data_IF_373336912831
#
_entry.id   IF_373336912831
#
_cell.length_a   1.000
_cell.length_b   1.000
_cell.length_c   1.000
_cell.angle_alpha   90.00
_cell.angle_beta   90.00
_cell.angle_gamma   90.00
#
_symmetry.space_group_name_H-M   'P 1'
#
loop_
_entity.id
_entity.type
_entity.pdbx_description
1 polymer ?
#
# COMPACT_ATOMS: atom_id res chain seq x y z
N UNK A 1 10.88 9.86 -2.45
CA UNK A 1 12.34 10.46 -3.01
C UNK A 1 13.80 9.36 -2.27
N UNK A 2 13.72 8.49 -2.89
CA UNK A 2 14.78 7.41 -2.86
C UNK A 2 16.21 7.97 -3.31
N UNK A 3 16.85 8.59 -1.72
CA UNK A 3 18.14 8.62 -2.16
C UNK A 3 18.49 10.05 -2.58
N UNK A 4 17.76 11.12 -2.80
CA UNK A 4 18.43 12.32 -3.56
C UNK A 4 18.12 13.61 -2.69
N UNK A 5 18.67 13.17 -1.51
CA UNK A 5 18.72 14.39 -0.72
C UNK A 5 19.12 14.43 0.80
N UNK A 6 19.75 15.40 1.50
CA UNK A 6 20.59 15.44 2.83
C UNK A 6 19.38 15.35 3.96
N UNK A 7 19.20 14.48 4.46
CA UNK A 7 18.41 13.93 5.49
C UNK A 7 18.90 14.47 6.99
N UNK A 8 17.79 15.95 7.60
CA UNK A 8 18.18 15.70 8.91
C UNK A 8 17.44 15.41 9.89
N UNK A 9 17.76 14.33 10.89
CA UNK A 9 17.20 13.96 11.54
C UNK A 9 16.59 14.71 12.82
N UNK A 10 15.07 15.25 13.13
CA UNK A 10 14.35 15.78 14.06
C UNK A 10 13.76 15.18 15.22
N UNK A 11 13.57 13.93 15.09
CA UNK A 11 12.53 13.69 16.35
C UNK A 11 12.28 12.26 16.07
N UNK A 12 12.30 10.80 17.21
CA UNK A 12 11.79 9.89 16.96
C UNK A 12 10.90 9.60 18.32
N UNK A 13 9.73 8.62 17.90
CA UNK A 13 9.45 8.32 18.67
C UNK A 13 8.86 6.50 18.90
N UNK A 14 8.94 5.84 20.04
CA UNK A 14 8.49 4.63 19.95
C UNK A 14 7.12 4.53 20.45
N UNK A 15 6.96 3.15 19.39
CA UNK A 15 4.99 3.03 18.89
C UNK A 15 5.40 1.93 19.63
N UNK A 16 4.30 1.04 20.59
CA UNK A 16 4.27 -0.67 20.38
C UNK A 16 2.88 -0.29 19.76
N UNK A 17 3.28 -1.22 18.75
CA UNK A 17 2.30 -1.71 17.91
C UNK A 17 1.26 -2.67 19.01
N UNK A 18 1.39 -3.52 19.45
CA UNK A 18 0.56 -4.18 20.09
C UNK A 18 -0.04 -3.43 21.09
N UNK A 19 0.22 -2.41 21.76
CA UNK A 19 -0.87 -1.42 22.59
C UNK A 19 -1.80 -0.43 21.82
N UNK A 20 -1.55 -0.48 20.52
CA UNK A 20 -2.67 0.19 19.86
C UNK A 20 -3.74 -0.12 19.80
N UNK A 21 -4.91 0.77 19.64
CA UNK A 21 -6.49 0.12 19.43
C UNK A 21 -6.86 -0.09 17.93
N UNK A 22 -7.20 -1.66 17.81
CA UNK A 22 -7.95 -1.92 16.32
C UNK A 22 -8.98 -2.06 16.12
N UNK A 23 -9.94 -1.83 17.01
CA UNK A 23 -11.41 -2.47 17.70
C UNK A 23 -12.25 -1.90 16.00
N UNK A 24 -11.27 -0.51 15.55
CA UNK A 24 -11.77 -0.09 14.26
C UNK A 24 -12.00 -1.21 12.72
N UNK A 25 -10.38 -1.64 13.15
CA UNK A 25 -10.07 -2.84 11.82
C UNK A 25 -10.93 -3.75 12.53
N UNK A 26 -10.65 -4.65 13.37
CA UNK A 26 -11.39 -5.90 13.94
C UNK A 26 -12.70 -5.74 13.39
N UNK A 27 -13.73 -4.93 13.97
CA UNK A 27 -15.00 -4.80 13.53
C UNK A 27 -15.51 -4.52 12.37
N UNK A 28 -14.79 -4.32 11.48
CA UNK A 28 -15.11 -3.82 9.69
C UNK A 28 -15.57 -5.72 9.04
N UNK A 29 -16.46 -5.55 7.92
CA UNK A 29 -16.87 -6.16 6.95
C UNK A 29 -15.83 -6.77 6.04
N UNK A 30 -15.38 -5.44 5.18
CA UNK A 30 -14.56 -5.45 4.00
C UNK A 30 -13.25 -4.43 3.98
N UNK A 31 -12.56 -4.93 3.51
CA UNK A 31 -10.80 -4.18 3.97
C UNK A 31 -10.92 -3.99 2.21
N UNK A 32 -9.52 -2.57 2.31
CA UNK A 32 -8.27 -2.68 1.35
C UNK A 32 -6.99 -2.20 1.41
N UNK A 33 -6.01 -2.40 0.53
CA UNK A 33 -4.97 -2.28 1.04
C UNK A 33 -4.64 -1.24 0.18
N UNK A 34 -4.39 -0.28 0.87
CA UNK A 34 -3.24 0.85 0.32
C UNK A 34 -1.47 1.05 0.19
N UNK A 35 -1.13 0.85 -1.00
CA UNK A 35 0.08 0.76 -1.00
C UNK A 35 0.80 2.20 -0.89
N UNK A 36 1.27 2.17 0.28
CA UNK A 36 1.88 4.02 1.08
C UNK A 36 3.41 3.75 0.13
N UNK A 37 4.17 2.58 0.04
CA UNK A 37 5.09 2.78 -0.96
C UNK A 37 5.00 1.72 -2.15
N UNK A 38 6.09 1.61 -2.86
CA UNK A 38 6.07 0.18 -4.06
C UNK A 38 6.25 -0.44 -3.40
N UNK A 39 5.30 -1.93 -3.88
CA UNK A 39 5.74 -2.87 -3.18
C UNK A 39 6.58 -3.95 -4.21
N UNK A 40 7.64 -4.57 -4.04
CA UNK A 40 8.50 -4.76 -4.85
C UNK A 40 8.42 -6.52 -5.37
N UNK A 41 7.90 -6.79 -6.57
CA UNK A 41 7.87 -7.90 -7.05
C UNK A 41 9.40 -8.72 -7.92
N UNK A 42 10.21 -8.05 -8.24
CA UNK A 42 11.55 -8.24 -8.53
C UNK A 42 12.26 -7.33 -8.89
N UNK A 43 13.68 -7.50 -8.47
CA UNK A 43 14.65 -6.61 -8.15
C UNK A 43 16.27 -7.54 -8.88
N UNK A 44 17.24 -6.35 -9.36
CA UNK A 44 18.27 -6.87 -9.49
C UNK A 44 19.29 -7.01 -8.51
N UNK A 45 19.21 -6.32 -7.25
CA UNK A 45 19.36 -6.14 -5.81
C UNK A 45 19.98 -8.10 -5.39
N UNK A 46 21.26 -8.01 -5.58
CA UNK A 46 21.74 -9.04 -4.69
C UNK A 46 21.24 -9.67 -3.30
N UNK A 47 20.53 -11.13 -3.42
CA UNK A 47 20.07 -11.39 -2.12
C UNK A 47 18.28 -11.02 -2.19
N UNK A 48 17.85 -10.83 -2.87
CA UNK A 48 16.68 -10.51 -3.43
C UNK A 48 15.91 -11.26 -3.78
N UNK A 49 14.78 -12.03 -3.00
CA UNK A 49 13.98 -12.71 -3.96
C UNK A 49 12.80 -11.70 -4.45
N UNK A 50 12.15 -13.05 -5.75
CA UNK A 50 11.36 -12.59 -6.84
C UNK A 50 10.19 -13.29 -5.73
N UNK A 51 9.01 -11.80 -5.78
CA UNK A 51 7.93 -12.03 -5.08
C UNK A 51 6.41 -11.81 -6.01
N UNK A 52 5.58 -12.99 -6.21
CA UNK A 52 4.26 -12.79 -6.68
C UNK A 52 3.67 -11.85 -5.50
N UNK A 53 2.50 -11.38 -6.70
CA UNK A 53 1.40 -10.33 -5.56
C UNK A 53 0.94 -11.02 -4.66
N UNK A 54 0.57 -11.28 -3.30
CA UNK A 54 -0.10 -11.77 -2.42
C UNK A 54 -0.82 -12.22 -2.73
N UNK A 55 -1.48 -13.36 -2.43
CA UNK A 55 -2.93 -13.71 -2.69
C UNK A 55 -4.12 -13.80 -2.19
N UNK A 56 -4.05 -12.68 -1.05
CA UNK A 56 -5.06 -11.79 -0.25
C UNK A 56 -4.94 -10.62 -0.84
N UNK A 57 -4.35 -10.42 -1.57
CA UNK A 57 -5.11 -8.96 -2.43
C UNK A 57 -6.26 -9.35 -3.84
N UNK A 58 -6.81 -8.39 -3.60
CA UNK A 58 -8.28 -8.76 -4.85
C UNK A 58 -7.81 -7.65 -5.39
N UNK A 59 -7.30 -7.99 -6.43
CA UNK A 59 -6.93 -7.21 -7.61
C UNK A 59 -7.91 -7.08 -9.12
N UNK A 60 -8.77 -7.89 -8.69
CA UNK A 60 -10.21 -7.61 -9.69
C UNK A 60 -11.09 -6.79 -9.46
N UNK A 61 -11.17 -6.32 -8.05
CA UNK A 61 -12.01 -5.03 -7.54
C UNK A 61 -10.95 -3.88 -7.74
N UNK A 62 -10.76 -2.93 -8.88
CA UNK A 62 -10.24 -1.56 -8.48
C UNK A 62 -11.36 -0.99 -7.48
N UNK A 63 -10.70 -0.10 -6.82
CA UNK A 63 -11.79 0.51 -6.32
C UNK A 63 -12.41 1.49 -7.24
N UNK A 64 -13.45 1.59 -7.16
CA UNK A 64 -14.38 2.71 -8.09
C UNK A 64 -13.82 3.81 -7.40
N UNK A 65 -13.12 4.48 -7.98
CA UNK A 65 -13.46 6.27 -7.28
C UNK A 65 -14.58 6.47 -7.62
N UNK A 66 -15.18 7.54 -6.55
CA UNK A 66 -16.41 7.80 -6.69
C UNK A 66 -16.83 8.50 -7.87
N UNK A 67 -15.83 9.15 -8.85
CA UNK A 67 -15.62 9.71 -10.27
C UNK A 67 -15.90 8.85 -10.96
N UNK A 68 -15.54 7.26 -11.05
CA UNK A 68 -15.60 7.15 -12.52
C UNK A 68 -16.82 6.46 -12.64
N UNK A 69 -17.69 6.70 -13.46
CA UNK A 69 -18.80 6.74 -14.43
C UNK A 69 -18.65 5.43 -14.97
N UNK A 70 -19.60 5.05 -15.41
CA UNK A 70 -20.20 3.48 -15.79
C UNK A 70 -19.64 3.54 -17.18
N UNK A 71 -18.22 2.70 -17.38
CA UNK A 71 -17.28 3.01 -18.23
C UNK A 71 -16.90 1.20 -18.66
N UNK A 72 -17.26 0.91 -20.06
CA UNK A 72 -16.67 -0.62 -20.38
C UNK A 72 -15.15 -0.43 -21.02
N UNK A 73 -14.53 -1.02 -20.22
CA UNK A 73 -13.49 -1.26 -20.62
C UNK A 73 -12.80 -2.75 -20.82
N UNK A 74 -13.04 -3.55 -22.02
CA UNK A 74 -12.55 -4.56 -22.28
C UNK A 74 -10.91 -4.47 -22.51
N UNK A 75 -10.51 -4.82 -21.21
CA UNK A 75 -8.62 -5.23 -20.94
C UNK A 75 -8.46 -6.18 -21.34
N UNK A 76 -6.82 -6.34 -21.65
CA UNK A 76 -6.79 -7.80 -21.79
C UNK A 76 -6.10 -8.40 -20.52
N UNK A 77 -5.79 -9.47 -20.93
CA UNK A 77 -5.36 -10.74 -19.66
C UNK A 77 -4.31 -9.81 -18.45
N UNK A 78 -3.58 -9.19 -19.18
CA UNK A 78 -2.47 -8.50 -17.91
C UNK A 78 -2.97 -6.94 -17.17
N UNK A 79 -4.43 -7.02 -17.99
CA UNK A 79 -4.99 -5.24 -18.00
C UNK A 79 -5.96 -5.95 -16.42
N UNK A 80 -6.35 -6.99 -16.60
CA UNK A 80 -7.61 -8.00 -15.69
C UNK A 80 -6.89 -7.78 -14.20
N UNK A 81 -5.56 -7.60 -14.24
CA UNK A 81 -4.84 -7.49 -12.38
C UNK A 81 -5.23 -6.40 -12.05
N UNK A 82 -5.65 -4.94 -12.91
CA UNK A 82 -6.21 -3.98 -12.12
C UNK A 82 -4.84 -3.23 -11.69
N UNK A 83 -3.84 -3.82 -11.42
CA UNK A 83 -2.34 -3.12 -10.95
C UNK A 83 -1.41 -2.52 -11.95
N UNK A 84 -0.86 -0.74 -11.13
CA UNK A 84 -0.43 -0.17 -12.02
C UNK A 84 1.20 -1.09 -11.43
N UNK A 85 2.02 -1.16 -12.70
CA UNK A 85 3.00 -1.29 -12.37
C UNK A 85 4.23 -0.32 -13.06
N UNK A 86 5.24 -0.48 -12.47
CA UNK A 86 6.50 0.78 -12.61
C UNK A 86 7.88 0.36 -12.46
N UNK A 87 8.96 0.60 -12.75
CA UNK A 87 10.37 0.11 -12.71
C UNK A 87 10.75 1.85 -11.84
N UNK A 88 11.58 0.52 -10.83
CA UNK A 88 12.35 1.71 -9.55
C UNK A 88 13.31 1.80 -9.48
N UNK A 89 14.31 2.60 -9.52
CA UNK A 89 16.00 2.48 -9.17
C UNK A 89 16.03 2.58 -7.64
N UNK A 90 17.21 1.20 -7.05
CA UNK A 90 17.32 1.38 -5.26
C UNK A 90 18.85 1.89 -6.16
N UNK A 91 19.32 2.77 -4.74
CA UNK A 91 20.67 2.78 -4.81
C UNK A 91 21.57 2.16 -3.53
N UNK A 92 22.15 1.35 -3.66
CA UNK A 92 23.01 0.98 -2.54
C UNK A 92 24.90 1.32 -2.43
N UNK A 93 24.82 2.09 -1.73
CA UNK A 93 26.42 2.53 -2.05
C UNK A 93 26.68 3.62 -3.97
N UNK A 94 26.98 3.07 -4.15
CA UNK A 94 27.87 3.17 -5.80
C UNK A 94 26.99 2.69 -7.08
N UNK A 95 26.24 1.94 -6.41
CA UNK A 95 25.50 0.58 -7.57
C UNK A 95 24.13 1.37 -7.34
N UNK A 96 23.63 1.19 -8.62
CA UNK A 96 22.21 1.04 -9.21
C UNK A 96 21.85 0.21 -9.53
N UNK A 97 20.50 -0.18 -9.24
CA UNK A 97 19.33 -1.59 -9.60
C UNK A 97 18.21 -1.26 -9.73
N UNK A 98 17.53 -1.63 -10.79
CA UNK A 98 16.28 -1.59 -11.44
C UNK A 98 15.36 -2.85 -10.61
N UNK A 99 14.19 -2.33 -10.09
CA UNK A 99 13.41 -3.13 -8.93
C UNK A 99 11.92 -2.92 -9.87
N UNK A 100 11.26 -4.02 -10.07
CA UNK A 100 9.97 -4.07 -10.50
C UNK A 100 9.14 -4.44 -9.69
N UNK A 101 7.89 -3.23 -9.51
CA UNK A 101 7.31 -2.72 -8.68
C UNK A 101 5.39 -2.74 -9.00
N UNK A 102 4.80 -3.03 -8.03
CA UNK A 102 3.33 -2.05 -8.01
C UNK A 102 3.35 -1.10 -7.19
N UNK A 103 2.94 -0.37 -8.26
CA UNK A 103 3.32 1.44 -7.60
C UNK A 103 2.58 1.59 -6.71
N UNK A 104 2.88 2.51 -6.06
CA UNK A 104 2.21 3.26 -4.82
C UNK A 104 1.41 4.21 -4.67
N UNK A 105 0.32 4.41 -4.03
CA UNK A 105 -0.83 4.86 -3.84
C UNK A 105 -1.49 4.07 -4.85
N UNK A 106 -1.40 2.99 -4.89
CA UNK A 106 -3.02 1.88 -5.41
C UNK A 106 -3.70 1.81 -4.28
N UNK A 107 -5.07 1.47 -4.12
CA UNK A 107 -6.01 0.60 -3.65
C UNK A 107 -6.35 -0.28 -4.23
N UNK A 108 -5.95 -1.61 -3.16
CA UNK A 108 -7.00 -3.32 -3.51
C UNK A 108 -7.28 -3.55 -2.79
N UNK A 109 -8.15 -4.57 -2.93
CA UNK A 109 -9.42 -5.32 -1.72
C UNK A 109 -8.33 -6.12 -1.42
N UNK A 110 -9.20 -6.53 0.20
CA UNK A 110 -8.27 -7.57 0.90
C UNK A 110 -8.81 -8.85 1.07
N UNK A 111 -8.60 -9.66 0.89
CA UNK A 111 -9.43 -11.12 0.92
C UNK A 111 -8.80 -12.29 1.66
N UNK A 112 -7.94 -11.38 3.15
CA UNK A 112 -7.28 -12.13 3.69
C UNK A 112 -8.20 -12.42 5.11
N UNK A 113 -7.58 -13.00 5.97
CA UNK A 113 -8.60 -13.17 6.98
C UNK A 113 -7.88 -12.85 8.25
N UNK A 114 -6.86 -12.22 8.19
CA UNK A 114 -6.39 -11.63 9.71
C UNK A 114 -5.91 -9.98 8.89
N UNK A 115 -7.02 -8.94 9.20
CA UNK A 115 -6.62 -7.55 8.71
C UNK A 115 -6.07 -7.08 9.80
N UNK A 116 -5.56 -6.91 11.08
CA UNK A 116 -5.40 -6.52 11.77
C UNK A 116 -3.39 -7.17 11.83
N UNK A 117 -3.00 -8.05 11.78
CA UNK A 117 -1.77 -8.72 11.85
C UNK A 117 -1.25 -7.98 10.61
N UNK A 118 -1.77 -8.05 9.34
CA UNK A 118 -1.79 -7.73 8.30
C UNK A 118 -1.08 -6.15 8.27
N UNK A 119 -2.28 -5.72 9.18
CA UNK A 119 -1.78 -4.00 9.10
C UNK A 119 -0.56 -3.61 9.87
N UNK A 120 -0.57 -4.68 10.98
CA UNK A 120 0.86 -4.41 12.05
C UNK A 120 2.17 -4.35 10.55
N UNK A 121 2.04 -5.64 9.89
CA UNK A 121 3.34 -6.13 9.12
C UNK A 121 3.76 -5.16 8.13
N UNK A 122 2.36 -4.24 7.76
CA UNK A 122 2.13 -3.41 6.80
C UNK A 122 2.99 -2.23 7.02
N UNK A 123 2.90 -1.39 8.77
CA UNK A 123 3.75 -0.71 9.14
C UNK A 123 5.45 -0.76 9.04
N UNK A 124 5.29 -2.28 9.73
CA UNK A 124 6.96 -2.81 9.42
C UNK A 124 7.48 -3.15 8.37
N UNK A 125 6.24 -3.01 7.23
CA UNK A 125 7.24 -3.26 5.76
C UNK A 125 6.81 -4.39 5.30
N UNK A 126 6.93 -4.70 4.27
CA UNK A 126 6.57 -6.19 3.54
C UNK A 126 7.22 -6.53 2.62
N UNK A 127 8.56 -8.05 2.24
CA UNK A 127 9.42 -8.80 1.60
C UNK A 127 10.76 -7.78 1.70
N UNK A 128 11.35 -8.54 0.50
CA UNK A 128 12.90 -8.20 1.10
C UNK A 128 13.36 -6.72 0.79
N UNK A 129 13.08 -6.23 0.57
CA UNK A 129 13.58 -4.70 0.13
C UNK A 129 12.51 -3.12 1.50
N UNK A 130 11.86 -4.02 2.56
CA UNK A 130 11.65 -3.25 3.92
C UNK A 130 12.46 -2.81 4.11
N UNK A 131 13.66 -2.77 4.61
CA UNK A 131 15.15 -1.83 4.78
C UNK A 131 14.99 -0.57 4.41
N UNK A 132 15.03 -0.77 2.84
CA UNK A 132 15.17 0.40 1.93
C UNK A 132 13.62 1.17 2.11
N UNK A 133 12.39 0.78 2.69
CA UNK A 133 11.76 2.00 2.48
C UNK A 133 11.13 1.52 1.68
N UNK A 134 10.88 0.28 0.72
CA UNK A 134 9.70 -0.48 -0.30
C UNK A 134 8.79 -1.43 0.93
N UNK A 135 7.82 -1.46 0.29
CA UNK A 135 6.71 -2.71 0.74
C UNK A 135 5.65 -1.99 2.29
N UNK A 136 5.72 -0.62 2.38
CA UNK A 136 4.61 -0.28 3.06
C UNK A 136 3.56 0.00 2.64
N UNK A 137 2.23 -0.91 3.01
CA UNK A 137 1.06 -0.73 3.06
C UNK A 137 0.36 -0.08 4.41
N UNK A 138 -1.23 0.17 4.34
CA UNK A 138 -2.14 0.07 4.90
C UNK A 138 -3.54 -0.72 5.01
N UNK A 139 -3.81 -1.27 6.00
CA UNK A 139 -5.43 -1.71 6.06
C UNK A 139 -6.49 -0.70 6.24
N UNK A 140 -7.28 -0.59 5.49
CA UNK A 140 -8.35 0.27 5.86
C UNK A 140 -9.99 -0.42 5.50
N UNK A 141 -10.74 -0.33 6.68
CA UNK A 141 -12.09 -0.42 6.36
C UNK A 141 -12.86 -0.33 4.81
N UNK A 142 -13.39 -0.68 4.05
CA UNK A 142 -14.47 -0.23 3.38
C UNK A 142 -14.78 1.13 2.90
N UNK A 143 -15.46 1.20 3.92
CA UNK A 143 -16.24 2.39 5.02
C UNK A 143 -15.07 4.24 5.34
N UNK A 144 -14.24 3.50 5.14
CA UNK A 144 -13.40 4.76 5.55
C UNK A 144 -12.79 5.61 4.38
N UNK A 145 -13.20 7.24 4.31
CA UNK A 145 -12.62 7.76 3.38
C UNK A 145 -11.08 7.82 3.48
N UNK A 146 -10.43 7.74 2.61
CA UNK A 146 -9.24 7.98 2.39
C UNK A 146 -8.86 9.45 3.23
N UNK A 147 -9.51 10.33 3.15
CA UNK A 147 -9.55 11.80 3.44
C UNK A 147 -10.50 11.76 4.83
N UNK A 148 -9.85 11.91 5.92
CA UNK A 148 -10.94 12.03 7.07
C UNK A 148 -11.32 13.18 7.08
N UNK A 149 -10.89 14.08 7.01
CA UNK A 149 -11.74 14.85 6.57
C UNK A 149 -12.70 15.76 5.31
N UNK A 150 -13.44 14.24 4.83
CA UNK A 150 -14.35 14.43 3.84
C UNK A 150 -15.72 13.26 4.15
N UNK A 151 -15.34 12.52 5.68
CA UNK A 151 -16.40 11.81 6.25
C UNK A 151 -17.45 12.96 6.52
N UNK A 152 -18.61 12.35 6.49
CA UNK A 152 -19.94 13.35 6.47
C UNK A 152 -20.65 13.53 7.48
N UNK A 153 -19.39 13.13 8.76
CA UNK A 153 -19.73 14.04 10.08
C UNK A 153 -18.90 15.24 10.07
N UNK A 154 -17.98 15.80 9.40
CA UNK A 154 -17.31 17.05 8.57
C UNK A 154 -17.86 17.70 7.99
N UNK A 155 -18.61 17.40 7.13
CA UNK A 155 -19.48 17.75 6.25
C UNK A 155 -20.79 19.27 6.83
N UNK A 156 -20.07 19.94 8.12
CA UNK A 156 -21.22 20.80 8.87
C UNK A 156 -20.77 21.91 8.78
N UNK A 157 -20.26 22.43 7.71
CA UNK A 157 -19.89 24.02 6.96
C UNK A 157 -21.66 24.82 7.58
N UNK A 158 -21.65 25.40 8.56
CA UNK A 158 -22.60 26.40 8.89
C UNK A 158 -22.92 27.51 7.76
N UNK A 159 -24.02 28.17 7.90
CA UNK A 159 -24.92 29.69 6.83
C UNK A 159 -23.70 30.17 7.09
#
# INVERSE_FOLDING_TARGET
NYGFGKLSFIDSQVIDLDALDYDRIAAADEYVIELVSPFVVASEFPNADEQSVPWWWDTSRPRASPADGDGDCRASAASRAGLRRRTERLVDDDEVYELATIDHGQIVGYDGARPVETAKNGVLRVGTHSRFGFGELRVRPVSDDRVPERSPEFAGGGA
#
